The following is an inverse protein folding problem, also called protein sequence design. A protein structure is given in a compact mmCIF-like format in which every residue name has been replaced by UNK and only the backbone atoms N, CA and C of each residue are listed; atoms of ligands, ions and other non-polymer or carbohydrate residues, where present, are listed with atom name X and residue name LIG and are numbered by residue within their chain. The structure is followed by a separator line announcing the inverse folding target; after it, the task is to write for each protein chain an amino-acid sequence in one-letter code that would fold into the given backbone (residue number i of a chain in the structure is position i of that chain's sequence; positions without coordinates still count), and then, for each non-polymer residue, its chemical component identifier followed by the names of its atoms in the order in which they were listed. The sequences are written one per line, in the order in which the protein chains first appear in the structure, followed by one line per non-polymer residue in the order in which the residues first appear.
data_IF_163260577091
#
_entry.id   IF_163260577091
#
_cell.length_a   1.000
_cell.length_b   1.000
_cell.length_c   1.000
_cell.angle_alpha   90.00
_cell.angle_beta   90.00
_cell.angle_gamma   90.00
#
_symmetry.space_group_name_H-M   'P 1'
#
loop_
_entity.id
_entity.type
_entity.pdbx_description
1 polymer ?
#
# COMPACT_ATOMS: atom_id res chain seq x y z
N UNK A 1 16.12 14.18 3.40
CA UNK A 1 14.95 13.98 2.15
C UNK A 1 15.37 15.33 1.17
N UNK A 2 14.72 13.91 -0.24
CA UNK A 2 15.12 14.71 -1.39
C UNK A 2 14.04 16.11 -1.61
N UNK A 3 14.32 16.94 -2.39
CA UNK A 3 13.37 18.14 -2.23
C UNK A 3 12.78 18.05 -3.63
N UNK A 4 12.76 17.37 -4.58
CA UNK A 4 12.51 16.80 -5.11
C UNK A 4 11.97 15.42 -6.33
N UNK A 5 10.76 15.09 -6.41
CA UNK A 5 10.46 13.80 -6.37
C UNK A 5 11.06 12.91 -7.84
N UNK A 6 11.26 11.82 -7.57
CA UNK A 6 11.24 10.91 -9.10
C UNK A 6 10.13 9.86 -9.08
N UNK A 7 9.31 10.26 -10.00
CA UNK A 7 8.53 9.13 -10.16
C UNK A 7 8.71 8.08 -11.73
N UNK A 8 8.19 7.13 -11.55
CA UNK A 8 8.31 5.46 -12.48
C UNK A 8 7.10 5.67 -13.47
N UNK A 9 6.31 6.64 -13.06
CA UNK A 9 4.63 6.61 -13.92
C UNK A 9 3.77 6.96 -13.29
N UNK A 10 2.77 7.52 -14.14
CA UNK A 10 1.47 8.23 -13.71
C UNK A 10 0.10 7.67 -14.66
N UNK A 11 -0.98 7.21 -14.18
CA UNK A 11 -1.71 6.70 -15.23
C UNK A 11 -3.10 6.17 -14.32
N UNK A 12 -4.48 6.33 -14.74
CA UNK A 12 -5.33 5.41 -14.13
C UNK A 12 -4.85 3.81 -13.94
N UNK A 13 -4.97 3.25 -12.77
CA UNK A 13 -4.92 1.77 -12.35
C UNK A 13 -6.22 1.46 -11.92
N UNK A 14 -6.54 0.17 -12.84
CA UNK A 14 -7.92 -0.82 -12.49
C UNK A 14 -7.85 -1.56 -11.06
N UNK A 15 -6.66 -2.01 -10.98
CA UNK A 15 -5.89 -3.28 -9.72
C UNK A 15 -5.91 -3.12 -8.54
N UNK A 16 -5.96 -1.85 -8.01
CA UNK A 16 -5.98 -1.48 -6.46
C UNK A 16 -7.47 -2.49 -6.00
N UNK A 17 -7.31 -1.74 -4.56
CA UNK A 17 -8.56 -2.34 -3.87
C UNK A 17 -9.80 -2.28 -4.51
N UNK A 18 -11.14 -3.18 -4.38
CA UNK A 18 -11.78 -2.56 -5.05
C UNK A 18 -12.89 -1.08 -4.81
N UNK A 19 -12.46 -0.71 -3.89
CA UNK A 19 -13.49 0.32 -3.16
C UNK A 19 -12.54 1.87 -3.26
N UNK A 20 -11.55 1.55 -3.89
CA UNK A 20 -10.04 2.41 -4.15
C UNK A 20 -10.37 2.80 -5.80
N UNK A 21 -10.26 1.51 -6.88
CA UNK A 21 -9.84 1.18 -8.16
C UNK A 21 -11.61 1.81 -8.64
N UNK A 22 -12.61 1.17 -8.31
CA UNK A 22 -13.96 1.02 -8.76
C UNK A 22 -13.88 1.03 -10.44
N UNK A 23 -15.02 1.40 -10.93
CA UNK A 23 -14.75 1.20 -12.23
C UNK A 23 -14.33 2.14 -13.39
N UNK A 24 -14.00 3.46 -12.78
CA UNK A 24 -13.02 4.26 -13.46
C UNK A 24 -11.44 3.99 -13.58
N UNK A 25 -11.21 3.78 -12.17
CA UNK A 25 -9.61 3.52 -11.82
C UNK A 25 -9.61 4.47 -10.67
N UNK A 26 -8.22 4.05 -10.39
CA UNK A 26 -7.45 5.20 -9.19
C UNK A 26 -6.40 5.95 -10.14
N UNK A 27 -5.71 7.17 -9.86
CA UNK A 27 -5.42 8.01 -10.61
C UNK A 27 -4.30 7.99 -10.03
N UNK A 28 -3.07 6.56 -10.33
CA UNK A 28 -1.55 6.02 -9.39
C UNK A 28 -0.96 6.80 -9.54
N UNK A 29 0.05 7.10 -9.14
CA UNK A 29 1.45 7.87 -9.06
C UNK A 29 2.26 7.26 -8.30
N UNK A 30 3.02 6.35 -9.09
CA UNK A 30 4.41 5.61 -8.46
C UNK A 30 5.79 5.99 -8.63
N UNK A 31 5.93 6.44 -7.11
CA UNK A 31 7.53 6.99 -6.71
C UNK A 31 8.33 5.87 -6.97
N UNK A 32 9.61 6.39 -7.10
CA UNK A 32 11.32 5.98 -7.24
C UNK A 32 11.33 5.90 -5.78
N UNK A 33 11.96 4.65 -5.29
CA UNK A 33 13.01 4.35 -4.09
C UNK A 33 11.88 3.86 -3.16
N UNK A 34 12.45 3.31 -2.24
CA UNK A 34 12.08 2.74 -0.88
C UNK A 34 13.06 2.42 0.48
N UNK A 35 11.97 2.59 1.42
CA UNK A 35 12.65 2.80 2.91
C UNK A 35 12.95 1.43 3.45
N UNK A 36 12.00 0.40 2.85
CA UNK A 36 12.28 -1.06 2.26
C UNK A 36 12.91 -2.32 1.88
N UNK A 37 13.68 -2.89 1.92
CA UNK A 37 14.89 -3.97 1.04
C UNK A 37 13.71 -5.52 1.06
N UNK A 38 12.47 -5.12 0.92
CA UNK A 38 12.30 -6.45 0.80
C UNK A 38 12.69 -7.26 -0.56
N UNK A 39 13.30 -8.49 0.03
CA UNK A 39 13.39 -9.37 -1.04
C UNK A 39 12.31 -10.33 -2.18
N UNK A 40 11.12 -9.99 -2.17
CA UNK A 40 10.25 -9.89 -3.02
C UNK A 40 9.59 -9.36 -3.65
N UNK A 41 10.34 -7.95 -3.69
CA UNK A 41 9.66 -7.00 -4.22
C UNK A 41 9.18 -7.14 -6.06
N UNK A 42 7.63 -6.92 -6.24
CA UNK A 42 7.40 -6.71 -7.48
C UNK A 42 7.57 -5.60 -8.08
N UNK A 43 8.06 -4.18 -7.63
CA UNK A 43 8.28 -2.89 -7.97
C UNK A 43 9.74 -2.76 -7.73
N UNK A 44 10.37 -3.67 -7.90
CA UNK A 44 11.98 -3.92 -7.76
C UNK A 44 12.62 -2.66 -8.61
N UNK A 45 12.69 -2.75 -9.88
CA UNK A 45 12.93 -1.74 -10.58
C UNK A 45 13.01 -0.06 -10.06
N UNK A 46 11.90 0.04 -9.48
CA UNK A 46 11.63 1.51 -8.88
C UNK A 46 12.08 1.49 -7.78
N UNK A 47 11.85 0.18 -6.74
CA UNK A 47 12.39 0.62 -5.44
C UNK A 47 13.34 0.49 -4.81
N UNK A 48 14.50 -0.25 -5.90
CA UNK A 48 15.85 -0.55 -5.80
C UNK A 48 16.91 -0.25 -6.48
N UNK A 49 16.36 0.09 -7.77
CA UNK A 49 17.17 0.84 -8.95
C UNK A 49 17.03 2.19 -9.49
N UNK A 50 16.33 3.00 -8.54
CA UNK A 50 16.11 4.41 -8.80
C UNK A 50 15.71 4.92 -10.41
N UNK A 51 15.20 3.80 -11.25
CA UNK A 51 14.21 4.11 -12.22
C UNK A 51 12.99 4.73 -12.12
N UNK A 52 13.56 6.15 -12.57
CA UNK A 52 12.34 7.21 -13.08
C UNK A 52 12.58 8.56 -13.49
N UNK A 53 12.19 9.41 -13.64
CA UNK A 53 11.67 10.91 -13.94
C UNK A 53 11.90 11.52 -12.14
N UNK A 54 12.60 12.81 -12.78
CA UNK A 54 12.91 13.65 -11.24
C UNK A 54 12.01 15.12 -12.33
N UNK A 55 10.70 15.34 -11.04
CA UNK A 55 9.75 16.21 -11.62
C UNK A 55 9.33 17.06 -10.38
N UNK A 56 9.29 18.62 -10.79
CA UNK A 56 8.65 19.41 -10.02
C UNK A 56 7.53 19.34 -9.32
N UNK A 57 7.22 19.72 -8.40
CA UNK A 57 5.50 20.04 -7.43
C UNK A 57 4.72 20.32 -8.25
N UNK A 58 5.26 21.28 -8.79
CA UNK A 58 4.09 22.16 -10.03
C UNK A 58 3.89 20.85 -11.07
N UNK A 59 4.44 20.10 -11.67
CA UNK A 59 4.56 19.32 -12.36
C UNK A 59 3.56 18.24 -11.95
N UNK A 60 4.09 17.67 -10.83
CA UNK A 60 3.36 16.54 -10.11
C UNK A 60 1.88 16.92 -9.71
N UNK A 61 1.61 18.08 -9.58
CA UNK A 61 0.19 18.69 -9.55
C UNK A 61 -0.50 18.76 -10.70
N UNK A 62 0.33 19.23 -11.73
CA UNK A 62 -0.22 18.59 -13.14
C UNK A 62 -0.91 17.20 -13.41
N UNK A 63 -0.14 16.43 -13.33
CA UNK A 63 -0.18 15.01 -13.41
C UNK A 63 -1.25 14.55 -12.58
N UNK A 64 -1.70 14.93 -11.52
CA UNK A 64 -2.38 14.53 -10.77
C UNK A 64 -3.87 15.40 -11.05
N UNK A 65 -4.11 16.70 -11.28
CA UNK A 65 -5.22 17.28 -12.20
C UNK A 65 -5.39 16.99 -13.63
N UNK A 66 -4.77 15.99 -14.48
CA UNK A 66 -4.69 15.53 -15.81
C UNK A 66 -5.28 14.12 -15.72
N UNK A 67 -4.58 13.60 -13.89
CA UNK A 67 -5.34 12.16 -14.22
C UNK A 67 -6.93 12.37 -13.77
N UNK A 68 -7.24 13.45 -12.77
CA UNK A 68 -8.22 13.77 -12.58
C UNK A 68 -9.95 14.03 -13.93
N UNK A 69 -8.89 14.54 -14.92
CA UNK A 69 -9.83 14.91 -15.82
C UNK A 69 -10.04 14.01 -16.50
N UNK A 70 -8.73 13.01 -16.65
CA UNK A 70 -9.00 11.15 -17.11
C UNK A 70 -10.43 10.58 -16.24
N UNK A 71 -11.13 11.15 -15.57
CA UNK A 71 -11.89 10.41 -14.59
C UNK A 71 -11.47 9.83 -13.49
N UNK A 72 -10.12 9.65 -13.29
CA UNK A 72 -9.90 8.92 -11.31
C UNK A 72 -11.01 9.47 -10.34
N UNK A 73 -11.15 8.05 -9.89
CA UNK A 73 -11.72 8.31 -8.50
C UNK A 73 -11.10 9.02 -7.54
N UNK A 74 -9.87 8.90 -7.51
CA UNK A 74 -8.74 9.42 -6.21
C UNK A 74 -7.70 10.05 -6.60
N UNK A 75 -6.70 10.53 -6.33
CA UNK A 75 -5.11 10.39 -6.64
C UNK A 75 -4.52 9.71 -5.55
N UNK A 76 -3.79 8.71 -6.06
CA UNK A 76 -3.06 7.17 -5.11
C UNK A 76 -1.50 7.74 -5.35
N UNK A 77 -0.97 8.16 -4.39
CA UNK A 77 0.67 7.92 -3.90
C UNK A 77 1.18 6.78 -3.65
N UNK A 78 1.51 6.19 -4.72
CA UNK A 78 2.27 4.78 -4.24
C UNK A 78 3.73 4.88 -3.69
N UNK A 79 4.11 4.17 -2.50
CA UNK A 79 5.46 4.68 -1.75
C UNK A 79 6.03 5.63 -2.03
N UNK A 80 4.70 6.90 -0.90
CA UNK A 80 5.63 8.30 -1.30
C UNK A 80 6.06 8.75 -0.03
N UNK A 81 6.54 8.10 0.66
CA UNK A 81 7.26 7.45 1.94
C UNK A 81 8.28 8.91 1.95
N UNK A 82 9.38 8.59 1.48
CA UNK A 82 10.22 9.73 1.36
C UNK A 82 10.19 11.12 0.42
N UNK A 83 8.69 11.09 0.32
CA UNK A 83 8.57 12.73 -0.41
C UNK A 83 7.23 12.85 0.13
N UNK A 84 6.98 12.42 1.52
CA UNK A 84 6.01 12.94 2.07
C UNK A 84 5.47 14.36 2.77
N UNK A 85 7.06 15.48 2.74
CA UNK A 85 7.07 16.80 3.09
C UNK A 85 6.55 17.42 1.41
N UNK A 86 6.98 16.45 0.15
CA UNK A 86 6.58 17.24 -1.08
C UNK A 86 5.06 17.16 -0.93
N UNK A 87 4.70 16.12 -0.80
CA UNK A 87 2.94 15.85 -0.76
C UNK A 87 2.21 16.74 -0.11
N UNK A 88 2.99 17.09 1.42
CA UNK A 88 2.24 17.80 2.20
C UNK A 88 2.10 19.31 1.43
N UNK A 89 3.36 19.65 1.13
CA UNK A 89 3.58 20.83 0.15
C UNK A 89 2.19 21.32 -0.66
N UNK A 90 2.21 19.96 -2.03
CA UNK A 90 1.20 19.54 -2.69
C UNK A 90 0.07 19.95 -2.26
N UNK A 91 -0.14 19.11 -1.50
CA UNK A 91 -1.64 19.11 -0.76
C UNK A 91 -2.11 20.97 0.15
N UNK A 92 -1.29 21.73 0.11
CA UNK A 92 -1.20 22.67 0.67
C UNK A 92 -2.86 23.62 0.06
N UNK A 93 -3.03 23.08 -1.62
CA UNK A 93 -3.99 23.68 -2.10
C UNK A 93 -4.81 21.84 -2.57
N UNK A 94 -5.72 21.53 -2.04
CA UNK A 94 -6.66 20.68 -1.89
C UNK A 94 -6.65 20.15 -3.51
N UNK A 95 -6.95 19.15 -3.75
CA UNK A 95 -7.07 18.19 -4.69
C UNK A 95 -8.85 18.26 -4.69
N UNK A 96 -9.44 17.73 -5.85
CA UNK A 96 -10.99 17.62 -6.31
C UNK A 96 -11.32 16.25 -6.16
N UNK A 97 -10.84 15.46 -5.89
CA UNK A 97 -11.01 13.83 -5.34
C UNK A 97 -10.31 13.64 -4.41
N UNK A 98 -10.63 13.36 -3.59
CA UNK A 98 -9.84 12.04 -2.06
C UNK A 98 -8.11 11.73 -2.59
N UNK A 99 -7.68 11.95 -1.43
CA UNK A 99 -6.09 12.02 -1.30
C UNK A 99 -6.20 10.29 -1.03
N UNK A 100 -5.51 9.16 -1.72
CA UNK A 100 -4.83 8.07 -0.95
C UNK A 100 -3.11 8.05 -1.23
N UNK A 101 -3.23 7.73 0.22
CA UNK A 101 -1.64 7.28 0.40
C UNK A 101 -0.94 5.76 0.23
N UNK A 102 -1.09 5.53 -0.23
CA UNK A 102 -0.38 3.94 -0.29
C UNK A 102 1.40 3.66 0.17
N UNK A 103 1.89 2.89 1.50
CA UNK A 103 2.29 2.69 1.60
C UNK A 103 2.97 1.17 2.07
N UNK A 104 4.16 1.22 2.51
CA UNK A 104 4.57 -0.56 2.83
C UNK A 104 4.74 -0.33 4.85
N UNK A 105 3.63 0.82 4.99
CA UNK A 105 3.63 0.75 6.59
C UNK A 105 4.70 0.96 7.20
N UNK A 106 6.14 1.30 6.79
CA UNK A 106 7.28 1.58 7.17
C UNK A 106 7.17 3.43 6.93
N UNK A 107 6.73 4.05 8.21
CA UNK A 107 6.48 5.40 8.33
C UNK A 107 7.12 5.52 9.46
N UNK A 108 7.46 6.99 9.62
CA UNK A 108 7.63 7.64 11.12
C UNK A 108 6.98 8.42 11.11
N UNK A 109 5.88 8.42 12.91
CA UNK A 109 4.92 8.91 13.35
C UNK A 109 4.61 10.86 12.96
N UNK A 110 5.84 11.05 12.92
CA UNK A 110 5.93 12.47 12.96
C UNK A 110 5.64 13.19 11.27
N UNK A 111 6.38 11.98 10.35
CA UNK A 111 6.12 12.24 9.02
C UNK A 111 4.65 12.41 8.51
N UNK A 112 3.94 11.52 9.58
CA UNK A 112 2.41 11.22 9.00
C UNK A 112 1.65 12.13 9.64
N UNK A 113 1.99 12.76 11.28
CA UNK A 113 1.12 14.43 11.45
C UNK A 113 1.63 15.19 10.56
N UNK A 114 2.27 15.47 9.85
CA UNK A 114 2.05 16.51 8.54
C UNK A 114 1.35 16.31 7.51
N UNK A 115 1.10 15.57 7.22
CA UNK A 115 -0.11 15.11 6.64
C UNK A 115 -1.59 14.92 6.93
N UNK A 116 -1.57 15.55 8.14
CA UNK A 116 -3.15 15.68 8.85
C UNK A 116 -3.56 16.50 7.73
N UNK A 117 -5.12 15.87 8.01
CA UNK A 117 -6.03 16.83 7.17
C UNK A 117 -5.39 16.84 5.53
N UNK A 118 -4.87 16.22 5.04
CA UNK A 118 -4.29 15.89 3.96
C UNK A 118 -4.56 14.90 2.86
N UNK A 119 -4.22 13.79 3.88
CA UNK A 119 -4.73 12.25 3.15
C UNK A 119 -5.84 12.32 4.22
N UNK A 120 -6.91 11.49 2.84
CA UNK A 120 -8.63 11.17 3.21
C UNK A 120 -8.17 9.29 3.32
N UNK A 121 -7.26 8.59 2.41
CA UNK A 121 -7.44 7.62 2.66
C UNK A 121 -6.23 6.85 2.55
N UNK A 122 -5.81 6.01 3.98
CA UNK A 122 -4.65 5.28 3.72
C UNK A 122 -4.43 3.83 3.38
N UNK A 123 -3.86 3.38 3.26
CA UNK A 123 -3.25 2.00 2.43
C UNK A 123 -1.72 1.61 3.09
N UNK A 124 -1.76 1.05 4.52
CA UNK A 124 -0.99 0.92 4.83
C UNK A 124 -0.48 -0.47 4.79
N UNK A 125 0.55 -1.40 4.22
CA UNK A 125 0.73 -2.70 4.55
C UNK A 125 0.98 -2.91 6.17
N UNK A 126 0.72 -3.92 7.01
CA UNK A 126 0.96 -4.83 7.77
C UNK A 126 1.71 -5.76 7.58
N UNK A 127 2.82 -6.26 7.02
CA UNK A 127 3.68 -7.28 6.67
C UNK A 127 4.02 -8.33 7.25
N UNK A 128 4.50 -7.94 8.73
CA UNK A 128 4.98 -8.95 9.54
C UNK A 128 4.61 -7.91 10.96
N UNK A 129 4.60 -9.43 12.09
CA UNK A 129 4.47 -8.70 13.94
C UNK A 129 6.32 -9.44 14.39
N UNK A 130 6.91 -10.04 13.42
CA UNK A 130 7.66 -10.68 14.35
C UNK A 130 8.95 -9.75 13.19
N UNK A 131 9.88 -9.31 14.20
CA UNK A 131 11.35 -8.23 14.12
C UNK A 131 12.02 -9.48 13.05
N UNK A 132 12.48 -11.00 13.53
CA UNK A 132 13.25 -11.37 12.68
C UNK A 132 12.72 -12.01 11.31
N UNK A 133 11.36 -11.87 11.29
CA UNK A 133 10.91 -12.22 9.82
C UNK A 133 11.23 -10.91 8.94
N UNK A 134 10.81 -10.13 9.58
CA UNK A 134 11.22 -8.33 8.82
C UNK A 134 12.70 -7.72 8.62
N UNK A 135 13.34 -8.52 9.42
CA UNK A 135 14.71 -8.25 8.89
C UNK A 135 14.97 -8.95 7.63
N UNK A 136 14.65 -10.75 8.21
CA UNK A 136 14.97 -11.57 7.02
C UNK A 136 14.63 -11.33 5.70
N UNK A 137 13.36 -10.74 5.69
CA UNK A 137 12.54 -10.52 4.27
C UNK A 137 12.33 -9.16 3.59
N UNK A 138 12.79 -7.63 4.79
CA UNK A 138 12.27 -6.55 4.33
C UNK A 138 13.69 -5.45 5.00
N UNK A 139 14.71 -6.55 5.36
CA UNK A 139 15.92 -5.82 5.76
C UNK A 139 15.13 -4.38 7.24
N UNK A 140 14.11 -4.79 7.82
CA UNK A 140 13.75 -3.97 8.87
C UNK A 140 13.19 -4.53 10.27
N UNK A 141 14.10 -4.88 11.07
CA UNK A 141 14.06 -5.79 11.93
C UNK A 141 12.88 -4.74 13.24
N UNK A 142 12.74 -3.46 13.32
CA UNK A 142 11.80 -2.21 14.18
C UNK A 142 10.66 -2.31 13.23
N UNK A 143 10.20 -2.84 12.03
CA UNK A 143 9.30 -2.69 10.96
C UNK A 143 7.79 -2.91 12.03
N UNK A 144 7.63 -3.89 12.76
CA UNK A 144 6.24 -3.93 13.53
C UNK A 144 6.35 -3.01 14.20
N UNK A 145 7.38 -2.84 14.93
CA UNK A 145 6.88 -1.21 16.07
C UNK A 145 6.75 0.13 14.77
N UNK A 146 7.33 0.05 14.40
CA UNK A 146 6.97 0.87 13.19
C UNK A 146 5.76 1.41 12.63
N UNK A 147 5.83 -0.16 11.69
CA UNK A 147 4.27 0.12 11.19
C UNK A 147 3.08 -0.11 12.13
N UNK A 148 2.87 -0.44 13.11
CA UNK A 148 1.74 -0.89 14.01
C UNK A 148 1.33 0.91 14.56
N UNK A 149 2.58 1.67 14.95
CA UNK A 149 2.68 2.92 15.70
C UNK A 149 2.16 3.59 14.97
N UNK A 150 2.40 3.46 13.09
CA UNK A 150 2.51 4.40 11.96
C UNK A 150 0.51 4.11 11.80
N UNK A 151 0.04 3.19 11.82
CA UNK A 151 -1.20 2.57 11.41
C UNK A 151 -2.43 3.29 12.63
N UNK A 152 -1.75 3.08 13.57
CA UNK A 152 -3.11 3.84 14.61
C UNK A 152 -2.56 5.23 14.53
N UNK A 153 -1.67 5.90 13.94
CA UNK A 153 -1.65 7.09 13.54
C UNK A 153 -2.81 7.81 12.53
N UNK A 154 -2.78 6.54 11.28
CA UNK A 154 -3.15 6.83 10.25
C UNK A 154 -4.68 7.03 10.82
N UNK A 155 -5.34 5.68 11.62
CA UNK A 155 -6.72 5.45 11.63
C UNK A 155 -7.01 6.89 12.61
N UNK A 156 -6.07 7.35 13.58
CA UNK A 156 -6.61 8.68 14.23
C UNK A 156 -6.52 9.80 13.31
N UNK A 157 -5.91 10.03 12.37
CA UNK A 157 -6.12 11.04 11.36
C UNK A 157 -7.71 10.91 10.60
N UNK A 158 -7.91 9.73 10.20
CA UNK A 158 -8.97 9.44 9.38
C UNK A 158 -10.45 8.84 9.80
N UNK A 159 -10.21 8.67 10.85
CA UNK A 159 -11.44 8.13 11.92
C UNK A 159 -11.83 7.13 11.37
N UNK A 160 -13.26 6.46 11.31
CA UNK A 160 -13.82 5.48 10.61
C UNK A 160 -13.85 5.53 9.15
N UNK A 161 -13.96 4.17 8.92
CA UNK A 161 -13.93 4.03 7.57
C UNK A 161 -15.54 4.48 6.55
N UNK A 162 -15.73 5.21 5.56
CA UNK A 162 -16.41 5.90 5.21
C UNK A 162 -16.62 5.75 3.82
N UNK A 163 -17.83 5.04 3.49
CA UNK A 163 -18.22 4.32 2.23
C UNK A 163 -19.53 5.78 1.45
N UNK A 164 -19.21 5.63 0.35
CA UNK A 164 -19.94 5.99 -0.69
C UNK A 164 -20.07 5.15 -1.84
N UNK A 165 -21.46 5.05 -2.38
CA UNK A 165 -21.34 4.56 -3.59
C UNK A 165 -20.45 3.03 -4.28
N UNK A 166 -19.91 2.23 -3.53
CA UNK A 166 -19.38 1.40 -2.79
C UNK A 166 -17.57 1.66 -3.30
N UNK A 167 -17.50 3.45 -2.99
CA UNK A 167 -16.10 3.84 -2.88
C UNK A 167 -15.59 4.25 -1.55
N UNK A 168 -14.82 3.94 -1.38
CA UNK A 168 -13.83 4.70 0.05
C UNK A 168 -13.41 6.22 0.17
N UNK A 169 -13.82 7.10 0.96
CA UNK A 169 -14.19 8.20 0.86
C UNK A 169 -12.90 8.18 1.64
N UNK A 170 -12.86 7.89 2.85
CA UNK A 170 -12.07 8.22 4.42
C UNK A 170 -11.70 7.04 4.97
N UNK A 171 -10.67 6.76 5.31
CA UNK A 171 -10.15 5.39 6.28
C UNK A 171 -9.28 5.11 6.19
N UNK A 172 -9.12 3.94 6.03
CA UNK A 172 -7.76 3.03 6.60
C UNK A 172 -8.46 1.45 5.85
N UNK A 173 -7.46 0.90 4.98
CA UNK A 173 -7.55 -0.23 4.31
C UNK A 173 -6.13 -0.75 4.55
N UNK A 174 -5.92 -1.48 5.66
CA UNK A 174 -4.24 -2.28 5.74
C UNK A 174 -4.74 -4.00 5.25
N UNK A 175 -3.62 -3.67 4.80
CA UNK A 175 -3.27 -4.84 3.73
C UNK A 175 -2.32 -5.77 4.19
N UNK A 176 -2.42 -7.22 3.49
CA UNK A 176 -1.58 -8.16 4.02
C UNK A 176 -1.46 -9.39 3.18
N UNK A 177 -0.65 -9.07 2.40
CA UNK A 177 0.21 -10.55 1.36
C UNK A 177 0.74 -11.67 2.31
N UNK A 178 -0.28 -12.72 2.12
CA UNK A 178 0.70 -13.62 2.44
C UNK A 178 1.63 -14.46 2.26
N UNK A 179 2.77 -14.88 2.53
CA UNK A 179 3.92 -15.61 2.21
C UNK A 179 4.05 -17.11 2.34
N UNK A 180 4.56 -17.52 1.78
CA UNK A 180 4.28 -18.86 1.61
C UNK A 180 4.65 -19.50 3.19
N UNK A 181 4.54 -20.29 3.44
CA UNK A 181 5.14 -20.73 4.99
C UNK A 181 4.76 -19.61 6.01
N UNK A 182 3.83 -19.05 5.80
CA UNK A 182 4.09 -17.52 7.08
C UNK A 182 2.91 -17.76 7.45
N UNK A 183 1.49 -18.60 7.17
CA UNK A 183 0.15 -18.43 7.44
C UNK A 183 -0.13 -18.29 8.95
N UNK A 184 0.77 -18.46 10.15
CA UNK A 184 1.03 -18.06 11.58
C UNK A 184 1.37 -16.15 11.51
N UNK A 185 2.13 -15.76 10.26
CA UNK A 185 2.11 -14.31 10.59
C UNK A 185 0.84 -13.73 10.03
N UNK A 186 0.51 -14.54 9.34
CA UNK A 186 -0.79 -13.86 8.38
C UNK A 186 -2.03 -13.77 10.01
N UNK A 187 -2.26 -14.90 10.69
CA UNK A 187 -2.89 -15.00 11.90
C UNK A 187 -2.43 -13.71 13.01
N UNK A 188 -1.31 -13.79 13.10
CA UNK A 188 -1.27 -12.83 14.48
C UNK A 188 -1.54 -11.44 13.88
N UNK A 189 -1.25 -11.18 12.61
CA UNK A 189 -1.58 -10.10 11.55
C UNK A 189 -3.13 -9.45 12.03
N UNK A 190 -3.59 -10.40 11.73
CA UNK A 190 -5.14 -10.55 11.85
C UNK A 190 -6.13 -10.38 12.90
N UNK A 191 -4.93 -11.35 14.26
CA UNK A 191 -5.55 -10.62 15.81
C UNK A 191 -5.06 -9.42 15.94
N UNK A 192 -3.98 -8.64 15.84
CA UNK A 192 -3.27 -7.54 16.02
C UNK A 192 -4.30 -6.46 15.70
N UNK A 193 -4.70 -6.74 14.57
CA UNK A 193 -6.05 -5.84 13.52
C UNK A 193 -7.43 -5.62 14.51
N UNK A 194 -7.76 -6.89 14.78
CA UNK A 194 -8.91 -7.16 15.87
C UNK A 194 -9.25 -6.66 16.92
N UNK A 195 -8.00 -6.94 17.54
CA UNK A 195 -7.42 -6.40 18.92
C UNK A 195 -7.27 -5.00 19.15
N UNK A 196 -6.98 -4.27 18.41
CA UNK A 196 -6.63 -2.86 17.90
C UNK A 196 -7.68 -1.77 17.59
N UNK A 197 -8.41 -2.85 16.80
CA UNK A 197 -9.67 -1.36 16.12
C UNK A 197 -11.13 -2.34 16.17
N UNK A 198 -12.01 -1.34 16.46
CA UNK A 198 -13.63 -1.80 16.68
C UNK A 198 -13.66 -2.31 14.89
N UNK A 199 -14.77 -3.00 14.88
CA UNK A 199 -15.68 -3.33 13.92
C UNK A 199 -15.88 -2.65 13.23
N UNK A 200 -15.39 -2.54 11.71
CA UNK A 200 -15.51 -1.14 10.63
C UNK A 200 -14.84 0.09 10.87
N UNK A 201 -14.15 0.05 11.76
CA UNK A 201 -13.01 1.43 12.03
C UNK A 201 -12.34 1.68 10.90
N UNK A 202 -11.52 0.47 10.48
CA UNK A 202 -10.96 -0.05 9.40
C UNK A 202 -11.21 -1.37 8.81
N UNK A 203 -10.67 -1.38 7.38
CA UNK A 203 -10.83 -2.41 6.47
C UNK A 203 -9.74 -3.26 6.36
N UNK A 204 -10.01 -4.35 6.21
CA UNK A 204 -8.63 -5.32 5.74
C UNK A 204 -8.75 -6.27 4.86
N UNK A 205 -7.72 -5.87 3.87
CA UNK A 205 -7.51 -6.70 2.66
C UNK A 205 -6.59 -8.02 2.70
N UNK A 206 -6.79 -9.10 2.56
CA UNK A 206 -6.34 -10.35 2.54
C UNK A 206 -5.43 -10.48 1.31
N UNK A 207 -4.62 -10.32 1.07
CA UNK A 207 -3.83 -10.54 -0.21
C UNK A 207 -3.19 -11.99 -0.22
N UNK A 208 -3.51 -12.85 -1.46
CA UNK A 208 -3.20 -14.08 -1.80
C UNK A 208 -2.29 -14.22 -2.56
N UNK A 209 -2.41 -13.20 -3.54
CA UNK A 209 -1.36 -13.56 -4.92
C UNK A 209 -0.38 -13.16 -5.06
N UNK A 210 0.56 -13.88 -3.98
CA UNK A 210 1.75 -13.63 -3.74
C UNK A 210 2.72 -14.40 -5.05
N UNK A 211 3.82 -13.88 -5.65
CA UNK A 211 4.55 -14.46 -6.94
C UNK A 211 5.72 -14.42 -6.29
N UNK A 212 6.71 -15.43 -6.56
CA UNK A 212 8.23 -15.22 -6.63
C UNK A 212 8.87 -14.43 -7.42
N UNK A 213 9.74 -13.19 -7.05
CA UNK A 213 9.82 -11.85 -8.11
C UNK A 213 11.23 -12.31 -7.40
N UNK A 214 12.29 -11.58 -8.56
CA UNK A 214 13.70 -11.12 -7.81
C UNK A 214 14.59 -12.58 -7.50
N UNK A 215 15.92 -12.18 -6.92
CA UNK A 215 17.01 -13.12 -6.62
C UNK A 215 16.39 -14.05 -5.30
N UNK A 216 15.40 -15.20 -5.26
CA UNK A 216 15.36 -15.86 -4.24
C UNK A 216 16.09 -16.81 -3.46
N UNK A 217 17.45 -16.90 -4.02
CA UNK A 217 17.77 -18.36 -3.51
C UNK A 217 18.79 -18.53 -2.05
N UNK A 218 18.79 -17.15 -1.26
CA UNK A 218 18.92 -17.62 0.03
C UNK A 218 17.45 -17.32 1.05
N UNK A 219 16.14 -17.38 0.43
CA UNK A 219 15.33 -17.60 0.35
C UNK A 219 13.84 -18.70 -0.05
N UNK A 220 14.68 -19.55 0.02
CA UNK A 220 14.19 -20.69 -1.14
C UNK A 220 12.34 -21.04 -0.35
N UNK A 221 12.21 -21.23 0.67
CA UNK A 221 10.62 -21.38 1.46
C UNK A 221 9.96 -19.93 0.63
N UNK A 222 10.10 -19.07 -0.03
CA UNK A 222 9.64 -18.10 -0.97
C UNK A 222 9.93 -18.20 -2.31
N UNK A 223 10.15 -18.88 -2.68
CA UNK A 223 10.73 -19.56 -3.87
C UNK A 223 9.74 -20.56 -4.73
N UNK A 224 8.26 -19.89 -4.26
CA UNK A 224 7.30 -20.74 -4.77
C UNK A 224 5.56 -19.81 -4.32
N UNK A 225 4.69 -19.91 -5.11
CA UNK A 225 3.47 -19.70 -4.81
C UNK A 225 3.13 -20.70 -3.38
N UNK A 226 1.60 -19.65 -3.33
CA UNK A 226 1.03 -20.22 -1.61
C UNK A 226 0.71 -21.77 -2.44
N UNK A 227 0.43 -22.22 -1.72
CA UNK A 227 -0.30 -23.79 -1.64
C UNK A 227 -1.85 -23.32 -1.02
N UNK A 228 -2.59 -23.86 -1.89
CA UNK A 228 -4.36 -23.69 -1.50
C UNK A 228 -4.88 -23.98 -0.26
N UNK A 229 -3.92 -24.87 0.96
CA UNK A 229 -4.48 -24.79 2.16
C UNK A 229 -3.71 -23.85 2.85
N UNK A 230 -2.76 -23.16 2.75
CA UNK A 230 -2.37 -21.52 3.15
C UNK A 230 -3.47 -20.60 3.08
N UNK A 231 -3.70 -20.52 1.45
CA UNK A 231 -4.76 -19.27 1.74
C UNK A 231 -6.40 -19.80 2.24
N UNK A 232 -6.80 -20.96 2.38
CA UNK A 232 -7.88 -21.23 2.69
C UNK A 232 -8.07 -21.12 4.42
N UNK A 233 -6.64 -21.46 4.64
CA UNK A 233 -6.45 -21.32 6.33
C UNK A 233 -6.47 -19.73 6.83
N UNK A 234 -5.80 -18.73 5.88
CA UNK A 234 -6.22 -17.95 6.52
C UNK A 234 -7.68 -17.16 5.98
N UNK A 235 -8.05 -17.43 5.05
CA UNK A 235 -9.78 -17.13 4.83
C UNK A 235 -10.40 -17.44 6.15
N UNK A 236 -10.08 -18.58 6.19
CA UNK A 236 -11.12 -19.15 6.99
C UNK A 236 -10.86 -18.16 8.62
N UNK A 237 -10.01 -18.17 9.01
CA UNK A 237 -9.54 -17.47 10.40
C UNK A 237 -9.90 -16.30 10.03
N UNK A 238 -9.92 -15.42 8.85
CA UNK A 238 -10.24 -14.07 8.85
C UNK A 238 -11.91 -13.74 8.80
N UNK A 239 -12.41 -14.61 8.61
CA UNK A 239 -13.96 -14.62 8.22
C UNK A 239 -14.14 -15.15 10.25
N UNK A 240 -13.77 -15.75 10.63
CA UNK A 240 -13.87 -16.24 12.34
C UNK A 240 -13.19 -15.49 13.06
N UNK A 241 -12.69 -14.35 12.49
CA UNK A 241 -12.56 -13.10 13.12
C UNK A 241 -13.72 -12.16 12.82
N UNK A 242 -14.48 -12.20 11.68
CA UNK A 242 -15.26 -11.40 11.59
C UNK A 242 -14.88 -9.78 10.80
N UNK A 243 -13.64 -9.66 10.79
CA UNK A 243 -12.53 -8.57 10.06
C UNK A 243 -13.54 -8.36 9.00
N UNK A 244 -13.74 -6.88 9.00
CA UNK A 244 -14.64 -5.97 7.41
C UNK A 244 -13.40 -6.20 6.59
N UNK A 245 -13.78 -6.96 5.34
CA UNK A 245 -12.59 -6.12 4.25
C UNK A 245 -13.07 -7.29 2.82
N UNK A 246 -12.17 -7.53 2.19
CA UNK A 246 -11.90 -8.01 1.35
C UNK A 246 -10.49 -9.07 1.11
N UNK A 247 -10.65 -10.77 0.52
CA UNK A 247 -9.65 -11.60 -0.07
C UNK A 247 -9.30 -11.10 -1.30
N UNK A 248 -8.58 -10.90 -1.76
CA UNK A 248 -7.84 -10.65 -3.34
C UNK A 248 -8.16 -11.98 -3.58
N UNK A 249 -8.54 -12.84 -4.62
CA UNK A 249 -8.40 -14.07 -5.40
C UNK A 249 -7.22 -14.12 -5.81
N UNK A 250 -7.00 -15.74 -6.11
CA UNK A 250 -5.61 -15.98 -6.60
C UNK A 250 -5.63 -15.90 -8.13
N UNK A 251 -6.61 -15.39 -8.88
CA UNK A 251 -6.96 -15.40 -9.99
C UNK A 251 -6.40 -13.60 -10.40
N UNK A 252 -6.24 -12.92 -9.60
CA UNK A 252 -5.63 -11.54 -9.14
C UNK A 252 -3.91 -11.89 -9.82
N UNK A 253 -3.07 -13.34 -9.38
CA UNK A 253 -1.94 -12.95 -9.66
C UNK A 253 -1.20 -13.37 -11.22
N UNK A 254 -1.59 -11.67 -11.51
CA UNK A 254 -1.42 -12.44 -13.27
C UNK A 254 -0.15 -10.56 -13.33
N UNK A 255 0.73 -10.88 -14.38
CA UNK A 255 1.59 -9.69 -14.11
C UNK A 255 0.71 -8.61 -15.11
N UNK A 256 -0.44 -8.27 -15.00
CA UNK A 256 -1.51 -7.24 -15.47
C UNK A 256 -1.25 -6.08 -14.72
N UNK A 257 -1.41 -6.85 -13.45
CA UNK A 257 -1.45 -6.21 -11.84
C UNK A 257 -0.24 -4.98 -11.16
N UNK A 258 0.77 -5.58 -11.77
CA UNK A 258 2.09 -4.78 -12.23
C UNK A 258 2.54 -4.09 -12.72
N UNK A 259 2.46 -2.78 -13.26
CA UNK A 259 2.13 -1.68 -14.35
C UNK A 259 3.62 -1.69 -14.40
N UNK A 260 3.59 -1.63 -16.12
CA UNK A 260 5.14 -1.44 -16.70
C UNK A 260 5.73 0.27 -16.45
N UNK A 261 6.45 -0.20 -15.79
CA UNK A 261 7.35 1.17 -15.40
C UNK A 261 8.54 1.58 -16.56
N UNK A 262 7.20 2.64 -17.08
CA UNK A 262 8.22 3.28 -18.39
C UNK A 262 7.86 4.69 -18.80
N UNK A 263 7.57 5.23 -17.60
CA UNK A 263 7.57 7.12 -17.63
C UNK A 263 6.29 7.44 -18.15
N UNK A 264 5.32 6.43 -18.49
CA UNK A 264 4.19 6.89 -18.78
C UNK A 264 3.68 7.80 -18.10
N UNK A 265 2.51 9.28 -18.96
CA UNK A 265 2.07 10.43 -18.34
C UNK A 265 2.81 11.39 -17.62
N UNK A 266 4.37 11.05 -17.61
CA UNK A 266 5.14 12.02 -16.50
C UNK A 266 5.75 13.37 -17.39
#
# INVERSE_FOLDING_TARGET
MPETPVLARAALHHWEEPPISGERGSGTVFFSGCSLGCVFCQNEKISHHDFGKVVTVERLREICMELVAQGAHNINFVNPTHYAHVIAKLLEQPLPVPVVYNTGGYEKVETLKALEGKVDVYLPDLKYLDGKIALRCSDAEDYPEKATAAIREMVRQTGPAVMEDGLLKKGVVIRHLILPGQVAQAKAVMDWVAENFRRGEVLFSLMSQYTPWGDLSNHPELNRRLRKGEISVAIEYMQNLDLPGFCQERTSAKEEYTPPFDLTGL
#
